data_IF_395678293443
#
_entry.id   IF_395678293443
#
_cell.length_a   1.000
_cell.length_b   1.000
_cell.length_c   1.000
_cell.angle_alpha   90.00
_cell.angle_beta   90.00
_cell.angle_gamma   90.00
#
_symmetry.space_group_name_H-M   'P 1'
#
loop_
_entity.id
_entity.type
_entity.pdbx_description
1 polymer ?
#
# COMPACT_ATOMS: atom_id res chain seq x y z
N UNK A 1 4.66 -28.60 23.77
CA UNK A 1 3.53 -27.96 24.65
C UNK A 1 3.06 -27.07 23.47
N UNK A 2 3.96 -25.94 22.41
CA UNK A 2 3.63 -25.58 21.37
C UNK A 2 2.83 -26.06 20.20
N UNK A 3 3.25 -27.19 19.74
CA UNK A 3 3.27 -27.78 18.31
C UNK A 3 1.76 -28.09 18.84
N UNK A 4 0.46 -29.05 20.15
CA UNK A 4 -0.63 -29.65 20.25
C UNK A 4 -1.53 -28.27 19.86
N UNK A 5 -1.28 -26.78 20.28
CA UNK A 5 -1.86 -25.60 19.89
C UNK A 5 -2.40 -25.44 18.83
N UNK A 6 -1.47 -25.76 17.97
CA UNK A 6 -1.32 -25.03 16.31
C UNK A 6 -2.49 -26.52 15.76
N UNK A 7 -2.44 -27.54 15.57
CA UNK A 7 -2.55 -28.61 15.25
C UNK A 7 -4.35 -28.78 15.45
N UNK A 8 -4.77 -28.24 17.13
CA UNK A 8 -6.52 -28.27 17.53
C UNK A 8 -6.58 -27.33 16.84
N UNK A 9 -6.16 -25.72 16.88
CA UNK A 9 -6.51 -25.00 16.07
C UNK A 9 -6.94 -25.36 14.47
N UNK A 10 -6.11 -25.78 14.02
CA UNK A 10 -6.41 -26.37 12.78
C UNK A 10 -7.54 -27.14 12.31
N UNK A 11 -7.55 -28.38 13.19
CA UNK A 11 -8.69 -29.54 13.31
C UNK A 11 -10.16 -28.55 13.76
N UNK A 12 -10.48 -27.58 14.51
CA UNK A 12 -11.57 -27.31 14.55
C UNK A 12 -11.43 -26.16 13.53
N UNK A 13 -10.88 -25.03 12.84
CA UNK A 13 -11.21 -24.34 11.87
C UNK A 13 -11.61 -25.49 10.34
N UNK A 14 -11.59 -26.48 10.61
CA UNK A 14 -11.86 -27.92 9.70
C UNK A 14 -13.11 -28.08 8.96
N UNK A 15 -13.93 -28.01 10.80
CA UNK A 15 -15.37 -28.15 11.42
C UNK A 15 -16.21 -27.03 10.90
N UNK A 16 -15.62 -25.85 10.69
CA UNK A 16 -16.66 -24.41 10.68
C UNK A 16 -17.16 -24.44 9.48
N UNK A 17 -18.62 -23.75 9.24
CA UNK A 17 -19.23 -23.12 8.22
C UNK A 17 -18.17 -22.19 7.27
N UNK A 18 -18.38 -22.31 6.27
CA UNK A 18 -17.48 -21.36 5.24
C UNK A 18 -18.08 -20.28 5.42
N UNK A 19 -19.02 -19.34 6.18
CA UNK A 19 -18.79 -18.20 6.86
C UNK A 19 -17.95 -17.80 8.25
N UNK A 20 -17.98 -18.96 8.81
CA UNK A 20 -17.67 -19.00 10.05
C UNK A 20 -16.35 -18.87 10.00
N UNK A 21 -15.54 -19.51 9.16
CA UNK A 21 -14.42 -20.29 9.22
C UNK A 21 -13.32 -18.64 8.16
N UNK A 22 -14.04 -17.88 7.17
CA UNK A 22 -13.92 -16.54 6.83
C UNK A 22 -13.91 -15.24 7.83
N UNK A 23 -15.35 -15.18 8.25
CA UNK A 23 -14.97 -13.95 9.57
C UNK A 23 -13.69 -14.17 10.16
N UNK A 24 -13.83 -15.75 11.27
CA UNK A 24 -12.63 -15.66 11.91
C UNK A 24 -11.36 -15.41 11.62
N UNK A 25 -11.00 -15.66 10.11
CA UNK A 25 -9.77 -15.38 9.09
C UNK A 25 -9.50 -14.01 9.23
N UNK A 26 -10.71 -13.48 9.04
CA UNK A 26 -10.22 -11.88 8.72
C UNK A 26 -10.16 -11.37 10.20
N UNK A 27 -10.89 -11.66 11.12
CA UNK A 27 -10.63 -10.90 12.34
C UNK A 27 -8.89 -11.32 12.89
N UNK A 28 -8.36 -12.33 12.76
CA UNK A 28 -7.29 -12.62 12.84
C UNK A 28 -6.18 -11.72 12.04
N UNK A 29 -7.02 -11.35 10.59
CA UNK A 29 -5.85 -10.38 10.18
C UNK A 29 -6.21 -9.35 10.78
N UNK A 30 -7.25 -8.80 11.78
CA UNK A 30 -7.13 -7.47 12.36
C UNK A 30 -7.88 -6.30 11.57
N UNK A 31 -8.17 -5.39 12.77
CA UNK A 31 -8.76 -3.89 11.52
C UNK A 31 -7.56 -3.09 11.15
N UNK A 32 -8.20 -2.74 9.94
CA UNK A 32 -7.54 -1.63 9.24
C UNK A 32 -6.46 -2.67 7.59
N UNK A 33 -6.78 -4.05 7.67
CA UNK A 33 -6.31 -5.06 6.75
C UNK A 33 -7.15 -4.85 5.60
N UNK A 34 -6.13 -4.57 4.69
CA UNK A 34 -7.07 -4.74 3.01
C UNK A 34 -6.24 -6.43 2.52
N UNK A 35 -7.81 -7.32 2.03
CA UNK A 35 -7.43 -8.59 1.74
C UNK A 35 -8.32 -8.78 0.74
N UNK A 36 -8.24 -9.67 0.19
CA UNK A 36 -8.53 -10.30 -1.36
C UNK A 36 -9.41 -11.80 -0.81
N UNK A 37 -9.95 -12.17 -1.89
CA UNK A 37 -10.92 -13.43 -2.09
C UNK A 37 -9.50 -14.26 -1.96
N UNK A 38 -8.39 -14.69 -2.30
CA UNK A 38 -7.22 -15.24 -2.56
C UNK A 38 -6.71 -15.77 -1.72
N UNK A 39 -6.61 -14.84 -0.62
CA UNK A 39 -6.19 -15.36 1.06
C UNK A 39 -7.06 -16.76 1.23
N UNK A 40 -7.99 -16.78 1.08
CA UNK A 40 -9.00 -17.98 1.65
C UNK A 40 -9.35 -19.21 0.72
N UNK A 41 -8.40 -19.08 -0.55
CA UNK A 41 -8.44 -19.69 -1.91
C UNK A 41 -8.22 -21.67 -1.42
N UNK A 42 -7.09 -21.73 -0.52
CA UNK A 42 -6.01 -22.70 0.04
C UNK A 42 -7.04 -23.52 0.68
N UNK A 43 -8.09 -23.27 1.12
CA UNK A 43 -8.99 -24.02 1.98
C UNK A 43 -10.36 -23.83 2.18
N UNK A 44 -11.10 -23.28 1.05
CA UNK A 44 -12.63 -22.93 0.61
C UNK A 44 -12.67 -23.00 -0.77
N UNK A 45 -13.78 -23.44 -1.22
CA UNK A 45 -14.28 -23.23 -2.72
C UNK A 45 -14.25 -21.88 -2.88
N UNK A 46 -14.13 -21.54 -4.08
CA UNK A 46 -14.70 -20.02 -4.87
C UNK A 46 -16.00 -20.04 -4.66
N UNK A 47 -17.16 -20.39 -5.23
CA UNK A 47 -18.57 -20.06 -4.52
C UNK A 47 -18.80 -19.76 -2.69
N UNK A 48 -17.96 -20.86 -1.86
CA UNK A 48 -18.20 -20.81 -0.75
C UNK A 48 -17.37 -19.27 -0.31
N UNK A 49 -16.84 -18.95 -0.64
CA UNK A 49 -15.98 -17.19 -0.40
C UNK A 49 -16.38 -16.26 -0.91
N UNK A 50 -17.05 -16.40 -2.15
CA UNK A 50 -17.70 -15.53 -2.37
C UNK A 50 -19.09 -15.31 -2.10
N UNK A 51 -19.46 -15.97 -1.70
CA UNK A 51 -21.12 -16.08 -0.81
C UNK A 51 -20.66 -15.22 0.92
N UNK A 52 -19.68 -16.09 1.58
CA UNK A 52 -19.47 -15.43 2.32
C UNK A 52 -19.04 -13.90 2.70
N UNK A 53 -17.96 -13.64 1.76
CA UNK A 53 -17.75 -12.21 1.57
C UNK A 53 -18.59 -11.51 1.48
N UNK A 54 -19.95 -12.01 0.22
CA UNK A 54 -21.10 -10.87 0.43
C UNK A 54 -21.78 -10.86 2.26
N UNK A 55 -22.24 -11.56 2.02
CA UNK A 55 -22.80 -11.58 3.61
C UNK A 55 -22.09 -10.71 4.61
N UNK A 56 -20.43 -11.17 4.60
CA UNK A 56 -20.07 -9.57 5.57
C UNK A 56 -19.86 -9.05 4.97
N UNK A 57 -20.17 -8.19 4.23
CA UNK A 57 -20.26 -7.19 3.45
C UNK A 57 -21.79 -6.78 3.53
N UNK A 58 -23.02 -6.91 3.90
CA UNK A 58 -24.22 -7.06 3.59
C UNK A 58 -24.10 -6.27 5.63
N UNK A 59 -23.66 -7.76 6.49
CA UNK A 59 -23.55 -7.32 7.92
C UNK A 59 -22.81 -6.46 8.28
N UNK A 60 -21.92 -5.40 7.22
CA UNK A 60 -21.29 -4.24 7.25
C UNK A 60 -19.85 -4.82 8.56
N UNK A 61 -20.02 -5.94 8.50
CA UNK A 61 -18.50 -6.41 9.22
C UNK A 61 -16.99 -6.44 8.78
N UNK A 62 -16.83 -5.80 6.69
CA UNK A 62 -16.31 -5.93 6.14
C UNK A 62 -16.96 -4.41 4.77
N UNK A 63 -15.88 -4.06 4.25
CA UNK A 63 -15.90 -3.65 3.04
C UNK A 63 -15.38 -3.22 1.81
N UNK A 64 -16.32 -3.77 0.81
CA UNK A 64 -15.59 -3.82 -0.87
C UNK A 64 -15.28 -2.30 -1.11
N UNK A 65 -13.94 -2.69 -1.02
CA UNK A 65 -13.32 -1.13 -1.95
C UNK A 65 -13.25 -0.95 -3.51
N UNK A 66 -12.92 -2.21 -3.83
CA UNK A 66 -13.31 -2.83 -5.12
C UNK A 66 -13.95 -4.14 -5.68
N UNK A 67 -13.79 -4.29 -7.15
CA UNK A 67 -13.97 -5.89 -7.50
C UNK A 67 -12.69 -6.56 -6.97
N UNK A 68 -12.85 -7.50 -5.88
CA UNK A 68 -11.96 -8.28 -5.58
C UNK A 68 -10.95 -7.44 -4.19
N UNK A 69 -11.87 -6.82 -4.10
CA UNK A 69 -10.45 -5.65 -2.89
C UNK A 69 -11.17 -5.43 -1.61
N UNK A 70 -10.65 -6.33 -0.38
CA UNK A 70 -12.12 -5.73 0.96
C UNK A 70 -11.32 -5.12 1.64
N UNK A 71 -11.81 -4.48 2.89
CA UNK A 71 -11.14 -4.05 4.14
C UNK A 71 -12.12 -5.01 5.29
N UNK A 72 -11.06 -4.81 6.36
CA UNK A 72 -11.63 -5.03 7.57
C UNK A 72 -11.75 -3.58 8.36
N UNK A 73 -12.33 -2.86 8.87
CA UNK A 73 -12.30 -1.40 8.62
C UNK A 73 -11.80 -0.98 10.01
N UNK A 74 -10.89 -0.36 10.06
CA UNK A 74 -10.48 0.43 11.42
C UNK A 74 -11.73 1.57 11.92
N UNK A 75 -11.80 1.19 13.09
CA UNK A 75 -12.87 2.32 13.89
C UNK A 75 -12.58 3.01 14.64
N UNK A 76 -12.71 4.26 14.97
CA UNK A 76 -11.85 5.16 15.75
C UNK A 76 -13.16 5.53 16.59
N UNK A 77 -12.65 4.81 17.20
CA UNK A 77 -14.03 5.55 18.78
C UNK A 77 -13.22 6.46 19.92
N UNK A 78 -12.42 6.97 19.58
CA UNK A 78 -11.66 7.88 20.43
C UNK A 78 -11.74 9.26 20.64
N UNK A 79 -11.70 10.05 18.97
CA UNK A 79 -11.89 11.08 18.35
C UNK A 79 -13.34 11.26 17.30
N UNK A 80 -14.33 10.56 17.37
CA UNK A 80 -15.46 10.10 16.74
C UNK A 80 -15.43 10.03 15.41
N UNK A 81 -14.42 9.74 14.54
CA UNK A 81 -13.82 9.42 13.33
C UNK A 81 -14.84 8.79 12.64
N UNK A 82 -15.16 7.89 13.58
CA UNK A 82 -16.41 6.58 12.62
C UNK A 82 -15.22 5.43 12.19
N UNK A 83 -15.57 5.12 10.94
CA UNK A 83 -14.83 4.41 9.82
C UNK A 83 -13.59 4.68 9.39
N UNK A 84 -12.51 4.70 9.94
CA UNK A 84 -11.18 4.97 9.13
C UNK A 84 -11.17 4.25 7.63
N UNK A 85 -10.48 4.79 6.54
CA UNK A 85 -10.35 4.46 5.59
C UNK A 85 -8.89 3.63 5.31
N UNK A 86 -8.36 2.86 4.34
CA UNK A 86 -7.47 2.85 4.15
C UNK A 86 -6.79 3.79 2.83
N UNK A 87 -5.36 4.08 3.56
CA UNK A 87 -4.81 5.20 1.86
C UNK A 87 -4.77 4.31 0.61
N UNK A 88 -4.50 5.40 -0.38
CA UNK A 88 -5.00 4.42 -1.68
C UNK A 88 -3.18 4.44 -1.90
N UNK A 89 -2.17 4.18 -1.16
CA UNK A 89 -0.93 3.77 -0.91
C UNK A 89 -0.78 2.50 -0.31
N UNK A 90 -1.88 2.33 0.82
CA UNK A 90 -1.82 1.19 1.74
C UNK A 90 -2.70 0.25 0.41
N UNK A 91 -3.72 0.53 -0.34
CA UNK A 91 -4.63 -0.52 -1.24
C UNK A 91 -3.56 -0.71 -1.99
N UNK A 92 -2.46 0.18 -2.27
CA UNK A 92 -1.86 -0.10 -3.74
C UNK A 92 -0.60 -1.09 -3.54
N UNK A 93 0.26 -1.21 -2.60
CA UNK A 93 1.12 -2.17 -1.57
C UNK A 93 0.25 -3.58 -1.17
N UNK A 94 -0.78 -3.25 -0.92
CA UNK A 94 -1.75 -5.07 -0.21
C UNK A 94 -1.91 -5.64 -1.73
N UNK A 95 -1.96 -4.33 -3.10
CA UNK A 95 -2.63 -5.36 -4.16
C UNK A 95 -1.25 -5.65 -4.69
N UNK A 96 -0.18 -5.18 -4.65
CA UNK A 96 1.57 -5.37 -4.88
C UNK A 96 1.77 -6.87 -4.67
N UNK A 97 1.81 -6.72 -3.13
CA UNK A 97 2.14 -8.28 -2.26
C UNK A 97 1.29 -9.16 -2.73
N UNK A 98 -0.30 -9.01 -2.86
CA UNK A 98 -0.77 -10.53 -3.35
C UNK A 98 0.09 -10.59 -4.91
N UNK A 99 -0.30 -9.79 -6.06
CA UNK A 99 0.23 -10.05 -7.11
C UNK A 99 1.84 -10.24 -7.13
N UNK A 100 2.30 -10.31 -6.32
CA UNK A 100 3.89 -10.60 -5.71
C UNK A 100 4.80 -10.03 -6.75
N UNK A 101 4.71 -8.41 -6.71
CA UNK A 101 5.06 -7.30 -8.19
C UNK A 101 5.78 -6.45 -7.02
N UNK A 102 6.68 -5.63 -7.41
CA UNK A 102 6.96 -4.08 -6.78
C UNK A 102 6.43 -3.40 -7.51
N UNK A 103 6.11 -2.18 -7.08
CA UNK A 103 5.27 -0.60 -7.68
C UNK A 103 6.68 0.16 -6.76
N UNK A 104 5.95 1.48 -7.72
CA UNK A 104 7.12 2.47 -7.36
C UNK A 104 6.10 3.97 -7.38
N UNK A 105 6.62 5.03 -6.85
CA UNK A 105 5.29 6.16 -7.06
C UNK A 105 5.54 6.92 -8.13
N UNK A 106 4.71 7.50 -8.98
CA UNK A 106 4.90 8.42 -10.00
C UNK A 106 4.99 9.97 -9.04
N UNK A 107 5.82 10.78 -10.02
CA UNK A 107 5.77 12.21 -9.46
C UNK A 107 4.70 12.87 -8.62
N UNK A 108 3.76 12.65 -9.09
CA UNK A 108 2.79 13.51 -8.28
C UNK A 108 2.13 12.74 -7.13
N UNK A 109 2.29 11.43 -7.56
CA UNK A 109 2.26 10.68 -6.49
C UNK A 109 2.82 10.72 -4.60
N UNK A 110 4.25 11.02 -5.38
CA UNK A 110 5.38 11.07 -4.62
C UNK A 110 5.52 12.69 -3.98
N UNK A 111 5.30 13.47 -4.97
CA UNK A 111 5.01 14.86 -4.15
C UNK A 111 3.79 15.03 -2.88
N UNK A 112 2.76 14.24 -3.26
CA UNK A 112 1.84 14.16 -2.43
C UNK A 112 2.15 13.41 -1.01
N UNK A 113 2.82 12.63 -1.26
CA UNK A 113 3.65 11.74 -0.31
C UNK A 113 4.61 12.76 0.66
N UNK A 114 5.06 13.45 0.60
CA UNK A 114 5.76 14.12 1.32
C UNK A 114 5.20 15.57 1.52
N UNK A 115 4.08 15.65 1.42
CA UNK A 115 3.94 16.80 1.48
C UNK A 115 3.78 18.40 0.85
N UNK A 116 4.44 18.03 -0.34
CA UNK A 116 4.89 18.94 -1.26
C UNK A 116 3.60 19.29 -2.10
N UNK A 117 2.69 18.84 -2.38
CA UNK A 117 1.46 18.82 -3.01
C UNK A 117 0.10 18.67 -2.17
N UNK A 118 -0.76 19.78 -1.89
CA UNK A 118 -1.96 19.86 -1.79
C UNK A 118 -2.76 19.03 -2.55
N UNK A 119 -2.72 18.90 -4.14
CA UNK A 119 -3.24 18.04 -4.85
C UNK A 119 -3.67 16.68 -4.80
N UNK A 120 -5.26 16.63 -4.59
CA UNK A 120 -5.29 15.31 -4.34
C UNK A 120 -5.95 14.67 -5.76
N UNK A 121 -5.23 13.69 -6.24
CA UNK A 121 -5.42 13.51 -7.88
C UNK A 121 -6.72 12.78 -7.37
N UNK A 122 -7.91 12.50 -8.25
CA UNK A 122 -9.01 11.59 -8.10
C UNK A 122 -8.33 9.82 -8.64
N UNK A 123 -7.11 9.96 -9.33
CA UNK A 123 -6.43 8.38 -9.82
C UNK A 123 -5.21 8.47 -9.34
N UNK A 124 -4.83 8.07 -8.69
CA UNK A 124 -2.96 7.50 -7.95
C UNK A 124 -2.44 6.53 -9.05
N UNK A 125 -1.41 7.05 -9.40
CA UNK A 125 -0.83 6.13 -10.51
C UNK A 125 0.85 5.45 -9.80
N UNK A 126 0.53 4.82 -9.94
CA UNK A 126 2.02 3.56 -9.75
C UNK A 126 2.88 2.92 -10.89
N UNK A 127 4.27 3.41 -11.16
CA UNK A 127 4.85 1.99 -12.11
C UNK A 127 4.75 0.65 -11.52
N UNK A 128 4.35 -0.53 -12.06
CA UNK A 128 4.59 -1.17 -11.75
C UNK A 128 6.03 -2.52 -12.58
N UNK A 129 6.68 -3.78 -12.34
CA UNK A 129 7.31 -4.62 -13.14
C UNK A 129 5.92 -5.66 -13.34
N UNK A 130 5.22 -5.66 -12.58
CA UNK A 130 4.09 -6.18 -12.41
C UNK A 130 2.91 -5.91 -13.62
N UNK A 131 1.35 -6.81 -13.95
CA UNK A 131 0.52 -6.44 -15.11
C UNK A 131 0.20 -4.86 -14.73
N UNK A 132 -0.33 -4.16 -16.05
CA UNK A 132 -0.78 -2.99 -15.68
C UNK A 132 -2.27 -2.98 -15.83
N UNK A 133 -3.11 -2.56 -14.77
CA UNK A 133 -4.43 -2.27 -14.58
C UNK A 133 -5.06 -0.97 -14.16
N UNK A 134 -6.02 -0.62 -13.98
CA UNK A 134 -7.06 0.56 -13.32
C UNK A 134 -8.03 -0.21 -12.70
N UNK A 135 -8.04 -0.10 -11.54
CA UNK A 135 -8.54 -0.48 -10.59
C UNK A 135 -9.84 0.75 -10.19
N UNK A 136 -10.99 0.69 -9.94
CA UNK A 136 -12.07 1.87 -9.58
C UNK A 136 -12.07 1.48 -8.40
N UNK A 137 -11.62 2.40 -7.35
CA UNK A 137 -11.81 2.18 -5.87
C UNK A 137 -13.47 3.10 -5.44
N UNK A 138 -14.42 3.08 -4.96
CA UNK A 138 -15.51 3.41 -4.74
C UNK A 138 -15.42 5.60 -4.41
N UNK A 139 -16.42 6.53 -4.85
CA UNK A 139 -16.19 8.12 -4.40
C UNK A 139 -15.36 8.32 -5.89
N UNK A 140 -15.34 7.88 -7.13
CA UNK A 140 -14.78 8.17 -8.09
C UNK A 140 -13.33 8.10 -8.00
N UNK A 141 -12.53 7.75 -6.84
CA UNK A 141 -11.22 7.59 -7.14
C UNK A 141 -10.37 6.11 -7.57
N UNK A 142 -9.45 6.31 -7.99
CA UNK A 142 -8.71 5.05 -8.68
C UNK A 142 -7.69 4.92 -8.38
N UNK A 143 -7.21 3.48 -8.98
CA UNK A 143 -5.43 3.39 -8.08
C UNK A 143 -5.09 2.67 -10.16
N UNK A 144 -4.31 3.09 -11.28
CA UNK A 144 -3.67 3.19 -12.32
C UNK A 144 -2.07 2.63 -11.91
N UNK A 145 -1.80 1.05 -12.53
CA UNK A 145 -0.57 0.60 -12.73
C UNK A 145 -0.17 0.77 -13.96
N UNK A 146 1.07 1.20 -13.99
CA UNK A 146 1.72 1.74 -15.21
C UNK A 146 3.03 0.57 -15.97
N UNK A 147 3.09 -0.24 -16.50
CA UNK A 147 4.45 -1.33 -16.39
C UNK A 147 5.65 -0.06 -16.79
N UNK A 148 6.65 -0.54 -16.14
CA UNK A 148 8.00 -0.26 -15.93
C UNK A 148 9.14 -0.73 -16.55
N UNK A 149 9.64 -0.92 -17.52
CA UNK A 149 11.18 -1.90 -17.60
C UNK A 149 12.30 -1.07 -16.75
N UNK A 150 12.06 -0.15 -16.71
CA UNK A 150 13.04 0.73 -15.85
C UNK A 150 13.41 -0.09 -14.30
N UNK A 151 14.15 -1.05 -13.82
CA UNK A 151 14.64 -1.75 -12.98
C UNK A 151 15.12 -1.01 -11.47
N UNK A 152 15.61 0.34 -12.10
CA UNK A 152 16.14 1.15 -11.11
C UNK A 152 15.30 1.78 -10.10
N UNK A 153 13.96 2.10 -10.63
CA UNK A 153 12.75 2.53 -10.35
C UNK A 153 12.38 1.78 -9.02
N UNK A 154 12.85 0.19 -9.07
CA UNK A 154 12.18 -0.77 -8.02
C UNK A 154 13.09 -1.00 -6.93
N UNK A 155 14.85 -0.72 -7.17
CA UNK A 155 15.74 -0.47 -6.60
C UNK A 155 16.23 0.06 -5.01
N UNK A 156 15.31 0.97 -4.95
CA UNK A 156 15.30 1.35 -3.72
C UNK A 156 14.98 0.70 -2.17
N UNK A 157 16.44 0.99 -1.36
CA UNK A 157 15.90 0.04 -0.07
C UNK A 157 14.88 0.89 1.04
N UNK A 158 15.04 2.11 0.94
CA UNK A 158 14.24 3.21 1.84
C UNK A 158 13.50 3.96 0.27
N UNK A 159 11.78 3.61 1.09
CA UNK A 159 10.57 4.30 0.41
C UNK A 159 10.53 5.48 0.55
N UNK A 160 11.37 6.59 1.74
CA UNK A 160 11.29 7.97 1.88
C UNK A 160 12.43 8.27 0.47
N UNK A 161 13.23 7.54 0.82
CA UNK A 161 14.28 7.99 -0.52
C UNK A 161 13.80 7.63 -1.75
N UNK A 162 13.22 6.78 -2.11
CA UNK A 162 12.16 6.49 -3.35
C UNK A 162 11.40 7.98 -3.89
N UNK A 163 10.74 8.16 -2.94
CA UNK A 163 9.86 9.40 -2.81
C UNK A 163 10.23 10.24 -2.90
N UNK A 164 11.48 10.59 -2.07
CA UNK A 164 12.22 12.38 -1.99
C UNK A 164 12.90 12.07 -3.71
N UNK A 165 13.72 11.36 -4.68
CA UNK A 165 13.98 11.44 -5.15
C UNK A 165 13.05 11.41 -7.02
N UNK A 166 11.86 10.57 -6.47
CA UNK A 166 11.01 10.90 -7.39
C UNK A 166 10.29 12.33 -7.71
N UNK A 167 9.74 12.61 -6.39
CA UNK A 167 9.70 14.38 -6.15
C UNK A 167 10.42 15.10 -7.07
N UNK A 168 11.78 15.12 -6.75
CA UNK A 168 12.85 16.32 -6.84
C UNK A 168 13.05 15.73 -8.46
N UNK A 169 12.97 14.80 -8.72
CA UNK A 169 12.50 14.77 -10.30
C UNK A 169 11.59 15.15 -11.05
N UNK A 170 10.38 14.69 -10.44
CA UNK A 170 9.23 15.89 -11.16
C UNK A 170 9.11 17.45 -10.74
N UNK A 171 9.91 18.06 -10.07
CA UNK A 171 9.76 19.63 -9.71
C UNK A 171 10.75 20.03 -10.60
N UNK A 172 12.33 19.04 -11.01
CA UNK A 172 13.25 19.41 -12.00
C UNK A 172 14.26 20.56 -11.31
N UNK A 173 15.56 20.11 -12.16
CA UNK A 173 16.83 20.81 -11.67
C UNK A 173 16.70 22.44 -11.76
N UNK A 174 16.40 22.96 -11.33
CA UNK A 174 16.57 24.29 -10.54
C UNK A 174 15.23 25.04 -10.71
N UNK A 175 14.31 23.93 -10.33
CA UNK A 175 12.68 24.94 -9.33
C UNK A 175 12.43 24.30 -8.07
N UNK A 176 13.99 23.68 -7.27
CA UNK A 176 12.85 23.51 -6.13
C UNK A 176 13.49 24.81 -5.32
N UNK A 177 12.50 24.73 -4.38
CA UNK A 177 12.02 26.39 -3.37
C UNK A 177 12.82 25.65 -1.98
N UNK A 178 13.15 26.91 -0.87
CA UNK A 178 13.71 26.71 -0.14
C UNK A 178 12.72 25.96 0.64
N UNK A 179 11.16 25.98 0.51
CA UNK A 179 10.68 25.13 1.42
C UNK A 179 10.36 23.37 0.64
N UNK A 180 10.70 23.54 -0.82
CA UNK A 180 10.41 21.86 -0.79
C UNK A 180 12.17 21.71 -0.95
N UNK A 181 12.77 22.30 -0.38
CA UNK A 181 14.56 21.91 0.77
C UNK A 181 14.29 21.70 2.07
N UNK A 182 13.47 22.29 2.75
CA UNK A 182 13.08 21.86 4.25
C UNK A 182 12.23 20.75 4.27
N UNK A 183 11.21 20.82 3.75
CA UNK A 183 10.59 18.77 3.29
C UNK A 183 11.28 17.82 3.44
N UNK A 184 12.39 18.21 2.43
CA UNK A 184 13.24 16.94 2.13
C UNK A 184 14.29 16.67 2.98
N UNK A 185 15.05 18.12 3.84
CA UNK A 185 15.69 18.01 4.80
C UNK A 185 15.60 17.35 5.98
N UNK A 186 13.87 17.55 6.22
CA UNK A 186 12.65 16.71 7.12
C UNK A 186 12.80 15.50 7.57
N UNK A 187 12.43 15.14 6.14
CA UNK A 187 12.46 13.46 5.48
C UNK A 187 12.94 12.50 5.79
N UNK A 188 15.08 13.27 5.74
CA UNK A 188 16.10 12.64 5.00
C UNK A 188 16.50 12.29 6.41
N UNK A 189 16.25 12.89 7.53
CA UNK A 189 16.33 12.33 8.88
C UNK A 189 15.97 11.12 9.48
N UNK A 190 14.66 10.84 8.86
CA UNK A 190 14.39 9.42 8.64
C UNK A 190 14.86 8.12 8.69
N UNK A 191 16.00 8.46 7.28
CA UNK A 191 16.42 7.71 6.44
C UNK A 191 17.68 7.35 7.09
N UNK A 192 17.71 5.86 7.12
CA UNK A 192 18.89 5.72 7.85
C UNK A 192 20.15 5.43 6.90
N UNK A 193 21.71 5.45 7.52
CA UNK A 193 22.79 5.90 6.65
C UNK A 193 23.03 4.36 5.88
N UNK A 194 22.62 3.21 6.31
CA UNK A 194 23.02 2.18 5.03
C UNK A 194 22.60 2.28 3.65
N UNK A 195 20.78 2.63 4.27
CA UNK A 195 19.94 2.99 3.08
C UNK A 195 20.26 3.87 2.44
N UNK A 196 20.66 5.05 2.63
CA UNK A 196 20.94 6.42 2.20
C UNK A 196 22.12 6.20 1.16
N UNK A 197 22.98 5.62 1.51
CA UNK A 197 24.55 5.59 0.28
C UNK A 197 23.69 4.79 -0.41
N UNK A 198 23.32 3.62 -0.17
CA UNK A 198 22.66 2.79 -1.19
C UNK A 198 21.99 3.25 -2.37
N UNK A 199 20.99 4.04 -2.06
CA UNK A 199 20.12 4.53 -2.85
C UNK A 199 20.02 5.88 -3.49
N UNK A 200 21.43 6.39 -3.08
CA UNK A 200 21.78 7.88 -3.41
C UNK A 200 22.14 7.87 -4.86
N UNK A 201 23.09 6.07 -4.92
CA UNK A 201 23.41 5.88 -6.22
C UNK A 201 22.71 5.88 -7.27
N UNK A 202 21.64 5.53 -7.03
CA UNK A 202 20.29 5.29 -7.88
C UNK A 202 19.55 6.80 -8.32
N UNK A 203 19.93 7.47 -7.97
CA UNK A 203 19.36 9.61 -7.70
C UNK A 203 20.50 9.83 -9.30
N UNK A 204 19.85 10.99 -9.94
CA UNK A 204 20.44 11.64 -11.10
C UNK A 204 22.21 12.79 -10.14
N UNK A 205 23.10 12.71 -10.95
CA UNK A 205 23.88 13.37 -10.06
C UNK A 205 24.08 14.80 -9.15
N UNK A 206 22.57 15.74 -9.81
CA UNK A 206 22.55 16.98 -9.23
C UNK A 206 21.16 16.41 -8.54
N UNK A 207 20.52 15.31 -8.02
CA UNK A 207 19.76 14.92 -6.86
C UNK A 207 20.91 14.73 -5.91
N UNK A 208 21.98 14.11 -6.38
CA UNK A 208 22.84 13.13 -5.39
C UNK A 208 23.37 14.44 -5.02
N UNK A 209 23.95 15.81 -5.49
CA UNK A 209 24.30 16.84 -5.20
C UNK A 209 23.59 17.68 -3.65
N UNK A 210 22.40 17.79 -4.36
CA UNK A 210 21.56 18.15 -3.63
C UNK A 210 20.99 17.80 -1.97
N UNK A 211 21.12 16.31 -2.29
CA UNK A 211 20.82 15.87 -1.02
C UNK A 211 22.10 15.09 0.06
N UNK A 212 23.18 15.50 -0.72
CA UNK A 212 24.35 15.76 0.01
C UNK A 212 24.63 17.12 1.05
N UNK A 213 24.22 18.08 0.35
CA UNK A 213 23.43 19.46 1.34
C UNK A 213 23.07 19.56 2.11
N UNK A 214 21.79 19.12 1.76
CA UNK A 214 20.82 18.68 2.77
C UNK A 214 20.58 17.88 3.97
N UNK A 215 22.01 16.73 4.35
CA UNK A 215 22.02 15.53 5.15
C UNK A 215 22.83 16.55 6.19
#
# INVERSE_FOLDING_TARGET
MWQNKAETTTRQKAKMSGYEYIKTSIEEFGRGHVFFPDDFSATKSSDTIRSALVRLCEDNIIIRLAQGVYYYPLIDNKFGMGVMYPSMDDIAKAIAQRDKCRIAPTGSAALNALGMSTQLPANVVYYTDGSPRNIHIGNGRGLRFKRSTEMKRFAYKSEIMQLIVVALREIGNGKINNKDKEIVARHLKAVDDEAYYHDLILAPAWVQKLLKELR
#
